data_IF_995447828426
#
_entry.id   IF_995447828426
#
_cell.length_a   1.000
_cell.length_b   1.000
_cell.length_c   1.000
_cell.angle_alpha   90.00
_cell.angle_beta   90.00
_cell.angle_gamma   90.00
#
_symmetry.space_group_name_H-M   'P 1'
#
loop_
_entity.id
_entity.type
_entity.pdbx_description
1 polymer ?
#
# COMPACT_ATOMS: atom_id res chain seq x y z
N UNK A 1 -7.72 -9.08 5.89
CA UNK A 1 -6.40 -9.27 6.49
C UNK A 1 -6.31 -10.07 5.60
N UNK A 2 -4.68 -9.28 5.21
CA UNK A 2 -4.21 -10.72 4.21
C UNK A 2 -3.46 -11.46 4.70
N UNK A 3 -4.43 -12.89 4.68
CA UNK A 3 -4.09 -13.74 5.62
C UNK A 3 -2.99 -14.96 5.00
N UNK A 4 -2.48 -14.75 4.04
CA UNK A 4 -1.07 -15.41 3.61
C UNK A 4 -0.86 -14.78 2.42
N UNK A 5 0.54 -14.66 2.14
CA UNK A 5 1.51 -14.03 1.22
C UNK A 5 2.29 -15.62 0.64
N UNK A 6 1.73 -15.95 -0.60
CA UNK A 6 2.32 -16.78 -1.04
C UNK A 6 3.88 -16.58 -1.38
N UNK A 7 5.50 -16.20 0.07
CA UNK A 7 6.65 -17.48 -0.54
C UNK A 7 7.37 -15.68 -1.07
N UNK A 8 6.50 -15.11 -2.27
CA UNK A 8 8.02 -14.52 -3.17
C UNK A 8 7.50 -13.43 -3.60
N UNK A 9 6.04 -12.81 -2.73
CA UNK A 9 5.99 -11.47 -2.75
C UNK A 9 6.21 -10.64 -2.13
N UNK A 10 7.85 -10.30 -2.32
CA UNK A 10 8.65 -9.45 -1.75
C UNK A 10 8.86 -8.12 -1.55
N UNK A 11 8.47 -8.07 -3.10
CA UNK A 11 8.70 -6.63 -3.86
C UNK A 11 7.31 -5.77 -3.85
N UNK A 12 6.99 -4.48 -3.30
CA UNK A 12 6.01 -3.98 -3.11
C UNK A 12 6.15 -2.93 -4.85
N UNK A 13 6.89 -1.91 -5.14
CA UNK A 13 7.57 -2.33 -6.29
C UNK A 13 6.58 -2.49 -7.50
N UNK A 14 6.61 -3.85 -7.58
CA UNK A 14 5.84 -4.19 -8.60
C UNK A 14 3.88 -3.65 -8.32
N UNK A 15 3.57 -3.20 -7.63
CA UNK A 15 2.19 -3.43 -7.54
C UNK A 15 2.11 -1.40 -8.54
N UNK A 16 3.17 -0.83 -8.81
CA UNK A 16 3.19 0.39 -9.48
C UNK A 16 3.18 -0.15 -10.59
N UNK A 17 3.43 -1.03 -11.08
CA UNK A 17 3.72 -1.62 -12.53
C UNK A 17 1.93 -2.03 -12.90
N UNK A 18 1.23 -2.61 -12.11
CA UNK A 18 0.03 -2.90 -12.02
C UNK A 18 -0.80 -1.81 -12.31
N UNK A 19 -0.45 -0.77 -10.87
CA UNK A 19 -1.27 0.16 -11.18
C UNK A 19 -1.49 1.06 -12.76
N UNK A 20 -0.52 0.84 -13.17
CA UNK A 20 0.27 1.92 -14.63
C UNK A 20 -0.70 0.94 -15.54
N UNK A 21 -0.50 -0.42 -15.86
CA UNK A 21 -1.33 -1.23 -16.97
C UNK A 21 -2.53 -0.30 -16.74
N UNK A 22 -3.06 -0.16 -16.08
CA UNK A 22 -4.89 0.22 -15.79
C UNK A 22 -5.11 1.60 -15.90
N UNK A 23 -3.87 2.25 -16.25
CA UNK A 23 -4.29 3.76 -16.60
C UNK A 23 -5.15 4.14 -17.74
N UNK A 24 -4.98 3.12 -18.64
CA UNK A 24 -6.00 3.47 -20.07
C UNK A 24 -7.34 3.40 -19.88
N UNK A 25 -7.67 3.14 -18.46
CA UNK A 25 -9.38 3.09 -18.20
C UNK A 25 -10.43 1.47 -18.60
N UNK A 26 -9.63 0.59 -19.77
CA UNK A 26 -10.16 -0.56 -19.87
C UNK A 26 -9.90 -1.32 -18.29
N UNK A 27 -11.50 -2.05 -18.26
CA UNK A 27 -10.74 -2.93 -17.17
C UNK A 27 -10.30 -4.35 -17.76
N UNK A 28 -9.04 -4.78 -16.82
CA UNK A 28 -8.97 -5.96 -17.35
C UNK A 28 -8.54 -6.85 -16.23
N UNK A 29 -8.62 -8.33 -16.44
CA UNK A 29 -8.75 -9.17 -16.04
C UNK A 29 -7.40 -9.88 -15.36
N UNK A 30 -7.57 -10.40 -14.31
CA UNK A 30 -6.45 -10.64 -13.42
C UNK A 30 -5.38 -11.93 -14.14
N UNK A 31 -5.97 -12.11 -14.90
CA UNK A 31 -4.90 -12.97 -15.39
C UNK A 31 -4.06 -12.67 -16.62
N UNK A 32 -4.78 -11.24 -17.18
CA UNK A 32 -4.28 -10.42 -18.29
C UNK A 32 -3.24 -9.88 -17.42
N UNK A 33 -3.68 -9.09 -16.27
CA UNK A 33 -2.41 -8.25 -15.47
C UNK A 33 -1.06 -9.07 -15.15
N UNK A 34 -1.08 -10.14 -14.55
CA UNK A 34 -0.20 -11.32 -14.44
C UNK A 34 0.43 -11.37 -15.77
N UNK A 35 -0.33 -12.22 -16.86
CA UNK A 35 0.97 -11.92 -17.86
C UNK A 35 1.57 -10.66 -18.08
N UNK A 36 1.01 -9.49 -18.50
CA UNK A 36 1.42 -8.22 -18.65
C UNK A 36 2.57 -8.00 -17.48
N UNK A 37 2.59 -8.24 -16.66
CA UNK A 37 3.23 -7.94 -15.30
C UNK A 37 4.58 -8.89 -15.67
N UNK A 38 4.69 -10.23 -15.82
CA UNK A 38 5.23 -11.56 -16.44
C UNK A 38 6.19 -11.06 -17.09
N UNK A 39 5.66 -10.40 -18.63
CA UNK A 39 6.13 -10.33 -19.67
C UNK A 39 7.33 -9.39 -19.67
N UNK A 40 6.63 -7.95 -19.04
CA UNK A 40 7.33 -6.74 -18.35
C UNK A 40 8.59 -6.97 -17.52
N UNK A 41 8.55 -7.78 -16.65
CA UNK A 41 9.41 -7.92 -15.78
C UNK A 41 10.75 -8.90 -16.24
N UNK A 42 10.55 -9.58 -17.59
CA UNK A 42 11.36 -10.05 -18.76
C UNK A 42 11.82 -9.75 -19.43
N UNK A 43 11.24 -9.00 -20.00
CA UNK A 43 12.12 -8.29 -20.81
C UNK A 43 13.26 -7.07 -20.35
N UNK A 44 12.66 -6.77 -18.67
CA UNK A 44 13.45 -6.32 -18.07
C UNK A 44 15.00 -6.45 -17.38
N UNK A 45 14.38 -8.06 -17.09
CA UNK A 45 15.60 -8.81 -16.51
C UNK A 45 16.94 -8.90 -17.90
N UNK A 46 16.30 -9.18 -19.17
CA UNK A 46 17.19 -9.35 -20.38
C UNK A 46 18.44 -8.14 -20.32
N UNK A 47 18.01 -7.39 -19.54
CA UNK A 47 18.51 -5.88 -19.99
C UNK A 47 19.56 -5.83 -18.83
N UNK A 48 19.43 -6.28 -17.72
CA UNK A 48 20.10 -5.63 -16.58
C UNK A 48 20.97 -7.21 -15.61
N UNK A 49 20.31 -8.45 -15.55
CA UNK A 49 20.88 -9.51 -15.34
C UNK A 49 20.15 -9.97 -14.17
N UNK A 50 20.62 -11.31 -13.61
CA UNK A 50 19.62 -11.32 -12.24
C UNK A 50 19.80 -10.59 -11.21
N UNK A 51 18.84 -10.23 -10.71
CA UNK A 51 18.98 -9.50 -9.61
C UNK A 51 17.77 -10.67 -8.22
N UNK A 52 17.89 -10.67 -6.78
CA UNK A 52 17.51 -10.56 -6.03
C UNK A 52 15.77 -9.93 -5.47
N UNK A 53 14.84 -10.99 -5.73
CA UNK A 53 13.51 -10.05 -5.90
C UNK A 53 12.68 -10.44 -7.11
N UNK A 54 13.33 -10.48 -8.32
CA UNK A 54 12.72 -10.69 -9.21
C UNK A 54 11.50 -11.76 -9.56
N UNK A 55 10.85 -11.26 -10.05
CA UNK A 55 9.73 -12.26 -10.64
C UNK A 55 9.79 -12.72 -11.88
N UNK A 56 9.74 -14.35 -11.20
CA UNK A 56 10.12 -14.96 -12.31
C UNK A 56 8.89 -16.45 -13.18
N UNK A 57 7.76 -16.41 -12.42
CA UNK A 57 7.02 -16.90 -12.61
C UNK A 57 5.46 -16.57 -12.65
N UNK A 58 4.36 -17.51 -13.58
CA UNK A 58 3.19 -16.85 -13.11
C UNK A 58 2.52 -16.79 -12.15
N UNK A 59 2.87 -18.14 -11.09
CA UNK A 59 2.66 -18.20 -10.19
C UNK A 59 2.66 -16.99 -9.24
N UNK A 60 3.76 -16.44 -9.58
CA UNK A 60 4.04 -15.08 -8.78
C UNK A 60 3.85 -13.58 -9.03
N UNK A 61 3.29 -13.94 -10.53
CA UNK A 61 2.46 -12.82 -11.01
C UNK A 61 1.12 -12.79 -10.26
N UNK A 62 0.35 -13.99 -10.46
CA UNK A 62 -0.71 -13.74 -9.85
C UNK A 62 -0.79 -13.62 -8.71
N UNK A 63 0.04 -13.60 -7.83
CA UNK A 63 0.24 -13.36 -6.49
C UNK A 63 0.73 -12.34 -6.14
N UNK A 64 1.48 -11.38 -6.82
CA UNK A 64 1.24 -9.95 -7.18
C UNK A 64 -0.04 -9.40 -7.11
N UNK A 65 -1.02 -9.86 -8.28
CA UNK A 65 -2.07 -9.20 -8.59
C UNK A 65 -3.29 -9.44 -7.52
N UNK A 66 -3.04 -10.13 -7.00
CA UNK A 66 -4.09 -10.64 -5.89
C UNK A 66 -3.02 -10.02 -4.60
N UNK A 67 -2.39 -9.88 -4.42
CA UNK A 67 -1.41 -8.72 -3.29
C UNK A 67 -2.52 -7.39 -3.76
N UNK A 68 -2.38 -6.77 -5.15
CA UNK A 68 -1.98 -5.55 -5.41
C UNK A 68 -4.13 -4.72 -5.22
N UNK A 69 -4.89 -6.62 -5.29
CA UNK A 69 -6.30 -6.51 -4.78
C UNK A 69 -6.37 -6.18 -3.27
N UNK A 70 -5.88 -7.01 -2.65
CA UNK A 70 -5.68 -6.87 -1.22
C UNK A 70 -5.60 -5.56 -0.65
N UNK A 71 -4.04 -4.84 -1.15
CA UNK A 71 -3.79 -3.98 -0.87
C UNK A 71 -4.39 -2.30 -1.69
N UNK A 72 -5.34 -2.63 -2.42
CA UNK A 72 -6.36 -1.90 -3.07
C UNK A 72 -5.99 -0.76 -4.08
N UNK A 73 -4.69 -1.14 -4.77
CA UNK A 73 -4.22 -0.85 -6.10
C UNK A 73 -5.13 -1.34 -7.08
N UNK A 74 -5.58 -2.25 -7.10
CA UNK A 74 -6.23 -2.65 -8.06
C UNK A 74 -7.91 -3.54 -8.10
N UNK A 75 -8.53 -2.74 -8.10
CA UNK A 75 -10.20 -3.48 -8.05
C UNK A 75 -11.12 -4.36 -8.67
N UNK A 76 -10.86 -5.51 -8.03
CA UNK A 76 -11.82 -7.05 -9.05
C UNK A 76 -12.65 -6.77 -9.16
N UNK A 77 -13.88 -5.95 -8.65
CA UNK A 77 -14.85 -5.79 -9.48
C UNK A 77 -15.32 -5.49 -10.42
N UNK A 78 -14.21 -3.77 -10.59
CA UNK A 78 -14.51 -3.81 -11.93
C UNK A 78 -13.14 -3.27 -13.18
N UNK A 79 -12.10 -4.11 -12.73
CA UNK A 79 -11.51 -4.24 -13.14
C UNK A 79 -10.81 -3.37 -13.68
N UNK A 80 -10.49 -2.24 -12.49
CA UNK A 80 -9.80 -0.94 -12.94
C UNK A 80 -8.89 -0.82 -11.79
N UNK A 81 -8.12 0.64 -11.91
CA UNK A 81 -7.17 0.98 -10.58
C UNK A 81 -7.93 0.65 -9.28
N UNK A 82 -7.77 0.37 -8.11
CA UNK A 82 -8.11 0.67 -7.04
C UNK A 82 -7.56 2.09 -6.45
N UNK A 83 -8.43 2.25 -4.88
CA UNK A 83 -8.69 3.75 -4.22
C UNK A 83 -6.61 4.01 -4.13
N UNK A 84 -5.36 3.08 -3.87
CA UNK A 84 -4.48 3.67 -3.83
C UNK A 84 -3.63 3.29 -5.30
N UNK A 85 -4.14 2.65 -6.60
CA UNK A 85 -3.80 2.67 -7.83
C UNK A 85 -3.93 3.90 -8.45
N UNK A 86 -5.09 4.20 -8.13
CA UNK A 86 -5.75 5.63 -8.80
C UNK A 86 -4.84 6.80 -8.19
N UNK A 87 -4.44 6.74 -7.05
CA UNK A 87 -3.61 7.80 -6.30
C UNK A 87 -2.19 7.79 -7.14
N UNK A 88 -1.56 6.53 -7.28
CA UNK A 88 -0.22 6.18 -7.76
C UNK A 88 -0.16 6.82 -9.24
N UNK A 89 -1.25 6.34 -9.96
CA UNK A 89 -1.44 6.68 -11.55
C UNK A 89 -1.22 8.41 -11.84
N UNK A 90 -1.47 9.30 -10.55
CA UNK A 90 -1.88 11.00 -10.51
C UNK A 90 0.13 11.25 -10.12
N UNK A 91 0.76 10.25 -9.85
CA UNK A 91 2.28 10.69 -9.06
C UNK A 91 2.90 10.96 -10.70
N UNK A 92 3.57 12.03 -10.41
CA UNK A 92 5.11 11.78 -11.61
C UNK A 92 5.60 11.20 -11.70
N UNK A 93 6.10 10.31 -10.34
CA UNK A 93 6.67 9.36 -10.14
C UNK A 93 6.64 7.89 -10.74
N UNK A 94 5.04 7.88 -11.67
CA UNK A 94 4.74 7.20 -12.21
C UNK A 94 4.68 7.22 -13.69
N UNK A 95 5.09 8.23 -14.46
CA UNK A 95 5.46 8.37 -15.80
C UNK A 95 6.52 8.10 -16.44
N UNK A 96 7.60 7.22 -15.73
CA UNK A 96 8.80 6.53 -16.38
C UNK A 96 7.81 4.59 -16.34
N UNK A 97 7.12 4.56 -15.72
CA UNK A 97 5.85 3.82 -15.75
C UNK A 97 5.42 3.35 -16.85
N UNK A 98 4.09 4.38 -17.12
CA UNK A 98 3.11 4.75 -17.98
C UNK A 98 4.20 4.83 -19.40
N UNK A 99 5.08 5.33 -19.44
CA UNK A 99 5.55 5.68 -21.24
C UNK A 99 6.49 4.14 -21.09
N UNK A 100 6.78 3.60 -20.07
CA UNK A 100 6.56 1.85 -20.79
C UNK A 100 5.92 0.80 -21.04
N UNK A 101 4.27 0.99 -20.57
CA UNK A 101 3.28 0.40 -20.67
C UNK A 101 2.92 0.54 -22.21
N UNK A 102 3.03 2.35 -22.44
CA UNK A 102 2.20 2.19 -23.55
C UNK A 102 3.29 2.48 -25.05
N UNK A 103 4.50 1.65 -24.42
CA UNK A 103 5.49 1.45 -25.46
C UNK A 103 6.29 2.56 -25.81
N UNK A 104 6.05 3.86 -25.21
CA UNK A 104 6.32 5.46 -25.57
C UNK A 104 8.00 5.32 -25.04
N UNK A 105 8.66 4.59 -23.86
CA UNK A 105 9.76 4.36 -23.50
C UNK A 105 9.71 3.48 -22.56
N UNK A 106 11.51 3.28 -22.23
CA UNK A 106 11.89 1.84 -21.36
C UNK A 106 11.61 2.48 -20.25
N UNK A 107 11.47 1.59 -19.44
CA UNK A 107 11.15 2.28 -17.64
C UNK A 107 12.90 1.51 -17.61
N UNK A 108 13.41 1.34 -16.53
CA UNK A 108 14.19 1.22 -16.12
C UNK A 108 13.90 -0.53 -14.68
N UNK A 109 14.83 -1.53 -14.31
CA UNK A 109 14.09 -2.14 -12.68
C UNK A 109 14.33 -1.48 -11.89
N UNK A 110 14.85 -0.36 -11.79
CA UNK A 110 15.03 0.09 -10.25
C UNK A 110 13.67 1.03 -10.09
N UNK A 111 13.16 1.72 -11.28
CA UNK A 111 11.99 2.58 -11.54
C UNK A 111 10.78 1.21 -11.15
N UNK A 112 10.55 0.27 -11.84
CA UNK A 112 9.78 -0.91 -11.24
C UNK A 112 10.08 -1.27 -9.78
N UNK A 113 11.39 -1.25 -9.48
CA UNK A 113 10.94 -2.36 -7.40
C UNK A 113 11.53 -1.15 -6.94
N UNK A 114 12.27 -0.43 -7.18
CA UNK A 114 12.05 0.79 -5.70
C UNK A 114 11.13 1.64 -5.16
N UNK A 115 10.83 2.15 -4.28
CA UNK A 115 10.15 3.41 -3.79
C UNK A 115 10.79 5.01 -3.70
N UNK A 116 9.89 5.91 -4.19
CA UNK A 116 10.48 6.77 -3.97
C UNK A 116 10.09 7.55 -2.82
N UNK A 117 10.05 8.57 -1.87
CA UNK A 117 9.59 8.81 -0.57
C UNK A 117 8.01 8.64 -0.45
N UNK A 118 7.56 9.60 -1.76
CA UNK A 118 6.37 9.45 -1.73
C UNK A 118 5.25 8.21 -1.87
N UNK A 119 6.04 7.47 -2.99
CA UNK A 119 5.54 5.88 -3.20
C UNK A 119 5.54 5.34 -1.69
N UNK A 120 6.60 5.09 -1.10
CA UNK A 120 6.78 4.82 0.50
C UNK A 120 5.94 5.26 1.21
N UNK A 121 5.38 6.29 1.61
CA UNK A 121 4.28 7.12 1.95
C UNK A 121 2.88 6.29 1.35
N UNK A 122 2.77 6.38 0.36
CA UNK A 122 1.62 5.93 0.04
C UNK A 122 1.04 4.29 -0.01
N UNK A 123 2.53 3.63 0.29
CA UNK A 123 2.52 2.16 0.07
C UNK A 123 2.35 2.13 1.77
N UNK A 124 3.05 2.69 2.54
CA UNK A 124 2.45 2.85 3.83
C UNK A 124 1.23 2.79 4.66
N UNK A 125 -0.10 3.89 4.07
CA UNK A 125 -1.12 4.08 4.02
C UNK A 125 -1.61 2.72 3.83
N UNK A 126 -1.25 2.16 2.55
CA UNK A 126 -2.04 1.30 2.03
C UNK A 126 -2.14 0.16 2.95
N UNK A 127 -0.74 -0.46 3.04
CA UNK A 127 -0.82 -1.30 4.38
C UNK A 127 -1.49 -1.06 5.91
N UNK A 128 -1.17 -0.07 6.06
CA UNK A 128 -1.73 0.30 7.80
C UNK A 128 -3.29 0.10 7.64
N UNK A 129 -4.02 0.58 6.22
CA UNK A 129 -5.27 0.42 6.03
C UNK A 129 -5.86 -0.80 6.01
N UNK A 130 -5.13 -1.99 5.37
CA UNK A 130 -5.55 -2.94 4.73
C UNK A 130 -5.18 -4.32 5.33
N UNK A 131 -3.75 -4.45 5.54
CA UNK A 131 -3.08 -5.47 6.83
C UNK A 131 -3.19 -4.80 8.29
N UNK A 132 -3.88 -5.52 8.92
CA UNK A 132 -3.94 -5.58 10.13
C UNK A 132 -2.87 -5.94 11.10
N UNK A 133 -2.04 -6.38 10.85
CA UNK A 133 -1.05 -7.14 11.54
C UNK A 133 0.41 -5.78 11.27
N UNK A 134 0.14 -4.89 10.02
CA UNK A 134 1.03 -3.97 10.08
C UNK A 134 1.71 -3.30 11.57
N UNK A 135 0.37 -2.77 11.94
CA UNK A 135 0.44 -1.53 13.29
C UNK A 135 0.90 -2.63 14.16
N UNK A 136 1.14 -3.91 14.03
CA UNK A 136 1.43 -4.67 15.42
C UNK A 136 2.53 -4.87 15.09
N UNK A 137 3.02 -5.18 13.56
CA UNK A 137 4.55 -5.29 13.91
C UNK A 137 5.62 -4.05 13.75
N UNK A 138 5.03 -2.86 13.64
CA UNK A 138 5.99 -1.42 13.51
C UNK A 138 5.58 -1.37 15.24
N UNK A 139 4.67 -1.61 15.99
CA UNK A 139 5.08 -1.41 17.50
C UNK A 139 6.02 -2.39 18.18
N UNK A 140 6.01 -3.77 17.72
CA UNK A 140 7.16 -4.77 18.16
C UNK A 140 8.27 -4.25 17.42
N UNK A 141 8.32 -3.14 16.63
CA UNK A 141 9.56 -2.78 16.01
C UNK A 141 9.89 -1.76 16.34
N UNK A 142 9.64 -0.72 17.45
CA UNK A 142 9.70 0.02 18.07
C UNK A 142 10.33 -0.64 19.32
N UNK A 143 10.66 -2.15 19.96
CA UNK A 143 11.02 -2.06 20.93
C UNK A 143 12.70 -3.28 21.19
N UNK A 144 12.41 -3.21 19.81
CA UNK A 144 13.85 -3.93 18.82
C UNK A 144 14.65 -3.24 17.89
N UNK A 145 16.14 -3.12 17.88
CA UNK A 145 16.65 -2.58 17.24
C UNK A 145 17.45 -3.35 15.91
N UNK A 146 17.57 -4.94 16.06
CA UNK A 146 18.86 -5.79 15.40
C UNK A 146 17.78 -6.92 15.47
N UNK A 147 17.32 -8.09 14.19
CA UNK A 147 16.57 -8.94 14.93
C UNK A 147 16.99 -10.29 13.35
N UNK A 148 17.12 -11.27 13.56
CA UNK A 148 17.03 -12.83 12.50
C UNK A 148 15.47 -12.73 12.15
N UNK A 149 15.90 -13.23 11.20
CA UNK A 149 14.18 -13.63 10.34
C UNK A 149 13.31 -14.91 11.11
N UNK A 150 14.22 -15.36 11.75
CA UNK A 150 13.61 -16.44 12.45
C UNK A 150 12.97 -16.22 14.09
N UNK A 151 13.73 -15.11 14.98
CA UNK A 151 13.37 -14.38 15.36
C UNK A 151 12.35 -13.36 15.51
N UNK A 152 12.02 -12.96 14.25
CA UNK A 152 10.60 -11.86 13.57
C UNK A 152 9.98 -12.93 13.29
N UNK A 153 9.73 -14.57 12.99
CA UNK A 153 8.96 -14.90 12.41
C UNK A 153 8.26 -15.62 14.18
N UNK A 154 9.11 -16.29 14.83
CA UNK A 154 8.15 -15.94 16.13
C UNK A 154 7.60 -15.38 16.98
N UNK A 155 7.98 -13.80 16.91
CA UNK A 155 7.89 -12.65 17.66
C UNK A 155 6.54 -12.16 17.19
N UNK A 156 6.29 -12.47 15.60
CA UNK A 156 5.53 -12.01 15.38
C UNK A 156 4.01 -12.42 15.04
N UNK A 157 4.26 -14.38 14.95
CA UNK A 157 3.19 -15.22 14.56
C UNK A 157 2.75 -15.55 16.29
N UNK A 158 3.79 -15.67 17.12
CA UNK A 158 3.53 -16.35 18.67
C UNK A 158 3.17 -15.11 19.40
N UNK A 159 3.38 -13.76 19.60
CA UNK A 159 2.59 -12.87 20.29
C UNK A 159 2.20 -11.47 19.35
N UNK A 160 2.77 -11.14 18.52
CA UNK A 160 1.91 -9.50 17.95
C UNK A 160 1.15 -10.33 17.03
N UNK A 161 0.94 -11.36 16.12
CA UNK A 161 -0.26 -11.70 15.55
C UNK A 161 -1.74 -11.87 16.74
N UNK A 162 -1.62 -13.60 17.41
CA UNK A 162 -2.57 -13.15 18.68
C UNK A 162 -3.43 -11.72 19.19
N UNK A 163 -2.20 -11.15 19.58
CA UNK A 163 -3.14 -9.41 20.42
C UNK A 163 -3.05 -8.81 18.95
N UNK A 164 -3.29 -8.64 17.72
CA UNK A 164 -3.64 -8.21 16.77
C UNK A 164 -5.17 -8.92 16.29
N UNK A 165 -5.19 -10.10 16.34
CA UNK A 165 -6.39 -10.87 16.20
C UNK A 165 -7.56 -10.63 17.38
N UNK A 166 -7.09 -10.37 18.37
CA UNK A 166 -7.70 -10.15 19.61
C UNK A 166 -8.50 -8.92 19.63
N UNK A 167 -7.68 -7.91 19.32
CA UNK A 167 -7.98 -6.24 18.66
C UNK A 167 -9.05 -6.14 18.37
N UNK A 168 -9.03 -7.16 16.83
CA UNK A 168 -9.51 -7.30 15.80
C UNK A 168 -10.95 -7.56 15.86
N UNK A 169 -11.44 -8.34 16.55
CA UNK A 169 -12.21 -9.05 17.46
C UNK A 169 -13.53 -8.29 18.00
N UNK A 170 -12.52 -7.39 18.69
CA UNK A 170 -13.76 -6.23 19.30
C UNK A 170 -14.33 -5.27 18.68
N UNK A 171 -14.00 -5.07 16.92
CA UNK A 171 -14.21 -4.06 16.41
C UNK A 171 -14.62 -4.70 15.16
N UNK A 172 -14.98 -6.18 14.79
CA UNK A 172 -15.47 -6.82 13.99
C UNK A 172 -16.98 -7.13 14.19
N UNK A 173 -18.03 -6.54 12.77
CA UNK A 173 -19.19 -6.56 12.92
C UNK A 173 -19.55 -8.81 13.51
N UNK A 174 -20.75 -8.98 13.90
CA UNK A 174 -20.92 -10.53 14.55
C UNK A 174 -20.28 -11.58 13.14
N UNK A 175 -21.30 -11.75 12.59
CA UNK A 175 -20.85 -12.46 11.85
C UNK A 175 -19.57 -13.14 10.75
N UNK A 176 -18.36 -12.06 11.24
CA UNK A 176 -17.00 -11.94 11.10
C UNK A 176 -16.41 -12.33 12.34
N UNK A 177 -16.80 -12.35 13.54
CA UNK A 177 -16.18 -13.01 14.54
C UNK A 177 -15.63 -14.52 14.88
N UNK A 178 -16.98 -15.18 14.47
CA UNK A 178 -16.70 -16.71 14.57
C UNK A 178 -15.41 -17.14 13.95
N UNK A 179 -14.92 -16.84 12.73
CA UNK A 179 -13.84 -17.48 11.73
C UNK A 179 -12.27 -16.24 12.52
N UNK A 180 -12.32 -15.56 13.14
CA UNK A 180 -11.53 -14.96 13.43
C UNK A 180 -10.97 -15.68 14.93
N UNK A 181 -12.23 -15.56 15.87
CA UNK A 181 -12.44 -16.19 16.90
C UNK A 181 -11.63 -17.55 16.86
N UNK A 182 -11.78 -18.45 16.15
CA UNK A 182 -11.39 -19.71 15.70
C UNK A 182 -10.15 -19.70 15.30
N UNK A 183 -9.39 -18.75 14.58
CA UNK A 183 -8.22 -18.42 14.29
C UNK A 183 -7.21 -17.45 15.07
N UNK A 184 -7.40 -17.03 16.31
CA UNK A 184 -7.15 -16.63 17.47
C UNK A 184 -6.91 -17.51 18.32
N UNK A 185 -7.68 -18.72 18.88
CA UNK A 185 -7.73 -19.80 19.55
C UNK A 185 -6.52 -20.68 18.90
N UNK A 186 -6.52 -21.17 17.75
CA UNK A 186 -5.17 -21.80 17.01
C UNK A 186 -3.81 -20.73 17.18
N UNK A 187 -3.68 -19.54 17.12
CA UNK A 187 -3.21 -18.54 17.18
C UNK A 187 -2.07 -18.68 18.94
N UNK A 188 -2.94 -18.85 19.51
CA UNK A 188 -2.41 -18.73 21.22
C UNK A 188 -1.77 -20.19 21.14
N UNK A 189 -2.22 -21.22 20.57
CA UNK A 189 -1.03 -22.63 20.76
C UNK A 189 -0.20 -22.61 19.90
N UNK A 190 0.28 -21.92 19.19
CA UNK A 190 1.08 -21.48 18.07
C UNK A 190 2.81 -22.20 18.90
N UNK A 191 2.86 -21.45 19.81
CA UNK A 191 4.62 -21.56 20.86
C UNK A 191 4.07 -22.82 20.92
N UNK A 192 2.96 -23.39 21.76
CA UNK A 192 3.27 -24.77 22.59
C UNK A 192 3.57 -25.84 21.19
N UNK A 193 2.64 -26.02 20.20
CA UNK A 193 2.89 -26.39 18.91
C UNK A 193 4.39 -26.52 18.27
N UNK A 194 5.18 -25.74 18.20
CA UNK A 194 6.06 -25.22 17.66
C UNK A 194 7.09 -25.98 18.82
N UNK A 195 7.21 -25.99 19.85
CA UNK A 195 7.93 -26.17 20.70
C UNK A 195 8.50 -28.16 20.88
N UNK A 196 7.24 -28.65 20.08
CA UNK A 196 7.03 -30.03 20.12
C UNK A 196 7.83 -30.87 19.51
N UNK A 197 8.24 -30.15 18.65
CA UNK A 197 9.00 -30.47 17.01
C UNK A 197 10.54 -30.81 18.08
N UNK A 198 11.27 -31.48 18.20
CA UNK A 198 12.35 -32.47 18.89
C UNK A 198 14.34 -31.84 18.17
N UNK A 199 13.57 -30.97 16.74
CA UNK A 199 15.01 -29.96 16.12
C UNK A 199 14.53 -29.13 15.24
N UNK A 200 15.37 -28.35 14.98
CA UNK A 200 14.88 -27.65 14.19
C UNK A 200 14.65 -27.83 12.52
N UNK A 201 15.32 -29.02 12.31
CA UNK A 201 15.35 -29.57 10.69
C UNK A 201 13.78 -29.95 10.98
N UNK A 202 13.45 -30.18 11.75
CA UNK A 202 12.04 -31.33 12.33
C UNK A 202 10.82 -29.94 11.83
N UNK A 203 11.19 -28.99 12.43
CA UNK A 203 10.59 -27.98 12.52
C UNK A 203 10.37 -27.18 10.99
N UNK A 204 10.97 -27.07 10.42
CA UNK A 204 11.35 -26.62 8.90
C UNK A 204 10.43 -27.22 7.82
N UNK A 205 10.28 -28.43 8.38
CA UNK A 205 9.38 -29.25 7.14
C UNK A 205 8.26 -29.55 7.84
N UNK A 206 7.45 -28.93 8.88
CA UNK A 206 5.91 -28.07 9.19
C UNK A 206 5.16 -27.59 8.72
N UNK A 207 4.10 -27.97 8.61
CA UNK A 207 2.68 -26.85 8.33
C UNK A 207 3.29 -25.53 8.94
N UNK A 208 2.89 -25.69 10.13
CA UNK A 208 3.11 -24.22 10.77
C UNK A 208 4.50 -23.49 10.57
N UNK A 209 5.22 -23.89 10.24
CA UNK A 209 6.46 -23.43 9.64
C UNK A 209 6.19 -22.52 8.25
N UNK A 210 5.68 -23.70 7.38
CA UNK A 210 4.92 -22.48 6.20
C UNK A 210 4.34 -21.30 6.53
N UNK A 211 3.38 -21.80 7.20
CA UNK A 211 2.04 -20.62 7.71
C UNK A 211 3.41 -19.52 7.91
N UNK A 212 4.17 -19.42 9.40
CA UNK A 212 5.05 -18.35 9.49
C UNK A 212 5.98 -17.94 8.49
N UNK A 213 6.31 -18.74 7.69
CA UNK A 213 7.15 -18.13 6.31
C UNK A 213 6.85 -17.72 4.99
N UNK A 214 5.36 -18.03 4.80
CA UNK A 214 4.35 -16.98 4.19
C UNK A 214 3.69 -15.78 4.63
N UNK A 215 3.75 -15.58 5.71
CA UNK A 215 3.38 -14.89 6.43
C UNK A 215 4.49 -13.41 6.72
N UNK A 216 5.34 -14.12 7.54
CA UNK A 216 6.55 -13.05 8.22
C UNK A 216 7.00 -12.28 7.51
N UNK A 217 7.93 -13.09 6.52
CA UNK A 217 9.29 -13.33 5.89
C UNK A 217 9.06 -11.49 5.06
N UNK A 218 7.60 -12.01 4.09
CA UNK A 218 7.10 -11.33 2.79
C UNK A 218 7.35 -9.37 3.42
N UNK A 219 6.50 -9.52 4.51
CA UNK A 219 6.32 -8.09 4.80
C UNK A 219 7.14 -7.35 5.62
N UNK A 220 8.61 -8.38 6.61
CA UNK A 220 9.75 -7.55 6.43
C UNK A 220 10.16 -6.77 5.56
N UNK A 221 10.38 -7.94 4.16
CA UNK A 221 10.97 -7.02 3.16
C UNK A 221 9.88 -5.88 2.61
N UNK A 222 8.37 -5.88 2.32
CA UNK A 222 7.92 -4.50 2.49
C UNK A 222 8.30 -3.19 3.41
N UNK A 223 8.69 -3.94 4.58
CA UNK A 223 9.32 -3.23 5.75
C UNK A 223 10.60 -2.27 5.31
N UNK A 224 11.55 -3.27 4.26
CA UNK A 224 12.32 -2.85 3.94
C UNK A 224 12.22 -1.67 2.78
N UNK A 225 11.55 -1.98 2.00
CA UNK A 225 10.44 -1.45 0.70
C UNK A 225 10.22 0.25 1.27
N UNK A 226 9.54 0.33 2.34
CA UNK A 226 9.20 1.25 2.77
C UNK A 226 10.32 1.99 3.76
N UNK A 227 11.31 1.59 4.05
CA UNK A 227 13.09 2.05 4.92
C UNK A 227 12.71 2.04 5.97
N UNK A 228 11.81 1.52 7.05
CA UNK A 228 12.08 1.07 8.03
C UNK A 228 12.89 0.30 8.77
N UNK A 229 12.95 -1.06 7.90
CA UNK A 229 14.31 -2.16 7.87
C UNK A 229 15.42 -1.92 7.29
N UNK A 230 16.69 -2.48 7.39
CA UNK A 230 17.48 -2.39 6.84
C UNK A 230 18.05 -3.64 6.94
N UNK A 231 18.57 -4.37 5.69
CA UNK A 231 19.06 -5.68 5.50
C UNK A 231 20.37 -5.68 5.55
N UNK A 232 21.23 -6.08 7.00
CA UNK A 232 22.38 -6.40 7.64
C UNK A 232 23.07 -7.46 7.06
N UNK A 233 23.15 -8.41 7.16
CA UNK A 233 23.10 -9.83 6.56
C UNK A 233 21.90 -10.73 5.95
N UNK A 234 22.43 -12.10 5.49
CA UNK A 234 21.24 -12.92 5.11
C UNK A 234 20.66 -12.97 6.00
N UNK A 235 19.32 -12.93 6.19
CA UNK A 235 18.13 -13.21 6.54
C UNK A 235 18.48 -12.38 8.14
N UNK A 236 18.80 -11.44 8.14
CA UNK A 236 18.80 -10.50 9.48
C UNK A 236 18.56 -9.11 8.99
N UNK A 237 18.02 -8.01 10.03
CA UNK A 237 17.63 -6.87 10.04
C UNK A 237 17.71 -5.67 10.70
N UNK A 238 17.67 -4.75 10.34
CA UNK A 238 17.66 -3.85 11.42
C UNK A 238 17.10 -2.86 11.40
N UNK A 239 16.32 -2.39 12.57
CA UNK A 239 15.34 -0.97 12.04
C UNK A 239 16.40 0.35 11.82
N UNK A 240 15.45 0.91 10.93
CA UNK A 240 16.09 2.28 10.50
C UNK A 240 16.47 3.50 11.45
N UNK A 241 17.31 3.97 11.72
CA UNK A 241 17.35 5.16 12.65
C UNK A 241 16.38 6.34 12.10
N UNK A 242 15.89 6.31 10.72
CA UNK A 242 14.07 7.13 10.50
C UNK A 242 13.49 6.78 11.12
N UNK A 243 13.11 6.07 11.37
CA UNK A 243 11.81 4.85 12.31
C UNK A 243 12.44 5.18 13.50
N UNK A 244 13.20 4.94 14.37
CA UNK A 244 13.30 4.67 15.92
C UNK A 244 13.69 6.49 16.23
N UNK A 245 13.91 7.50 15.48
CA UNK A 245 13.65 8.44 15.53
C UNK A 245 12.03 9.09 15.98
N UNK A 246 11.07 8.38 15.29
CA UNK A 246 10.12 8.83 15.58
C UNK A 246 9.14 8.04 16.07
N UNK A 247 9.69 6.66 16.45
CA UNK A 247 9.05 5.32 17.42
C UNK A 247 7.96 6.05 18.23
N UNK A 248 8.28 7.22 19.12
CA UNK A 248 6.88 6.85 20.14
C UNK A 248 5.69 7.76 19.30
N UNK A 249 6.09 8.83 19.25
CA UNK A 249 5.35 9.76 17.89
C UNK A 249 4.34 8.83 17.25
N UNK A 250 5.14 7.50 16.81
CA UNK A 250 4.34 6.95 15.83
C UNK A 250 3.73 5.48 16.52
N UNK A 251 4.03 5.40 17.45
CA UNK A 251 3.12 4.70 18.58
C UNK A 251 1.67 5.02 18.87
N UNK A 252 1.48 6.55 19.16
CA UNK A 252 0.20 7.27 19.30
C UNK A 252 -0.82 6.54 17.71
N UNK A 253 0.04 6.71 16.83
CA UNK A 253 -0.73 6.45 15.82
C UNK A 253 -1.20 4.70 15.33
N UNK A 254 -0.73 4.01 15.31
CA UNK A 254 -0.82 2.41 15.63
C UNK A 254 -1.46 2.01 16.52
N UNK A 255 -1.83 3.07 17.63
CA UNK A 255 -2.95 2.88 18.63
C UNK A 255 -4.24 3.06 18.29
N UNK A 256 -4.31 3.59 16.78
CA UNK A 256 -5.92 4.60 16.93
C UNK A 256 -6.70 3.43 15.81
N UNK A 257 -7.70 3.05 16.27
CA UNK A 257 -8.96 2.71 15.18
C UNK A 257 -8.54 2.32 13.35
N UNK A 258 -8.43 1.21 12.65
CA UNK A 258 -8.01 1.75 11.49
C UNK A 258 -8.79 2.46 10.14
N UNK A 259 -10.26 2.53 10.83
CA UNK A 259 -11.11 3.71 10.59
C UNK A 259 -10.92 5.22 10.22
N UNK A 260 -9.70 5.82 11.82
CA UNK A 260 -9.26 6.78 11.38
C UNK A 260 -8.20 6.95 10.97
N UNK A 261 -7.11 5.91 10.62
CA UNK A 261 -5.69 6.20 9.98
C UNK A 261 -5.49 7.10 8.23
N UNK A 262 -6.65 6.86 7.90
CA UNK A 262 -6.92 7.72 6.88
C UNK A 262 -7.08 9.50 7.09
N UNK A 263 -7.69 9.37 8.39
CA UNK A 263 -8.01 11.16 8.83
C UNK A 263 -6.34 11.71 9.81
N UNK A 264 -5.70 10.57 10.63
CA UNK A 264 -4.63 11.50 10.85
C UNK A 264 -3.10 10.97 10.38
N UNK A 265 -3.26 10.35 8.92
CA UNK A 265 -1.92 9.86 8.41
C UNK A 265 -1.89 11.06 7.87
N UNK A 266 -1.97 11.37 7.35
CA UNK A 266 -1.52 13.26 6.84
C UNK A 266 -1.13 14.49 7.36
N UNK A 267 -1.64 14.41 8.90
CA UNK A 267 -2.00 14.89 10.19
C UNK A 267 -0.60 14.57 11.00
N UNK A 268 0.06 13.37 11.11
CA UNK A 268 1.04 12.87 12.00
C UNK A 268 1.70 12.27 11.51
N UNK A 269 1.54 11.30 10.72
CA UNK A 269 2.60 10.12 9.71
C UNK A 269 3.38 11.19 8.67
N UNK A 270 2.79 12.25 8.05
CA UNK A 270 3.39 12.59 6.78
C UNK A 270 4.79 13.95 7.54
N UNK A 271 4.54 14.75 8.27
CA UNK A 271 5.01 15.20 8.87
C UNK A 271 6.62 14.59 9.66
N UNK A 272 6.49 13.60 10.29
CA UNK A 272 7.36 12.87 11.15
C UNK A 272 8.47 12.43 9.29
N UNK A 273 8.21 12.33 8.53
CA UNK A 273 8.67 11.77 7.56
C UNK A 273 9.35 13.06 6.46
N UNK A 274 8.95 14.23 6.23
CA UNK A 274 8.57 14.65 4.99
C UNK A 274 8.88 16.40 5.56
N UNK A 275 10.03 17.19 5.35
CA UNK A 275 10.15 18.27 5.50
C UNK A 275 9.11 19.21 4.88
N UNK A 276 7.91 18.88 4.81
CA UNK A 276 6.83 19.31 3.27
C UNK A 276 6.16 21.12 4.43
N UNK A 277 6.17 22.03 3.15
CA UNK A 277 5.64 23.23 3.70
C UNK A 277 3.97 23.00 3.57
N UNK A 278 2.79 23.78 4.53
CA UNK A 278 1.23 23.40 4.15
C UNK A 278 0.90 23.98 3.10
N UNK A 279 0.30 23.77 2.03
CA UNK A 279 -0.57 23.42 1.27
C UNK A 279 -1.56 24.76 0.98
N UNK A 280 -1.51 25.84 0.53
CA UNK A 280 -2.56 27.01 0.33
C UNK A 280 -3.52 26.41 -0.35
N UNK A 281 -4.69 26.99 -0.52
CA UNK A 281 -6.11 26.47 -0.96
C UNK A 281 -5.57 26.50 -3.00
N UNK A 282 -4.68 27.71 -3.47
CA UNK A 282 -4.16 27.58 -4.88
C UNK A 282 -3.47 26.19 -5.33
N UNK A 283 -2.64 25.88 -4.37
CA UNK A 283 -1.83 24.55 -4.26
C UNK A 283 -3.08 23.53 -5.10
N UNK A 284 -3.72 23.18 -3.30
CA UNK A 284 -5.03 22.21 -3.82
C UNK A 284 -5.40 22.40 -4.92
N UNK A 285 -6.30 23.48 -5.32
CA UNK A 285 -6.73 23.45 -6.25
C UNK A 285 -6.05 22.65 -7.42
N UNK A 286 -5.05 23.15 -7.69
CA UNK A 286 -4.23 22.86 -9.03
C UNK A 286 -3.71 21.23 -8.47
N UNK A 287 -3.38 20.80 -7.96
CA UNK A 287 -3.62 19.52 -7.46
C UNK A 287 -5.04 18.93 -7.89
N UNK A 288 -5.95 19.49 -7.47
CA UNK A 288 -7.47 19.04 -7.52
C UNK A 288 -7.25 18.45 -9.09
N UNK A 289 -7.45 19.63 -9.99
CA UNK A 289 -7.28 19.26 -11.31
C UNK A 289 -6.40 18.78 -12.27
N UNK A 290 -5.07 18.50 -11.72
CA UNK A 290 -4.46 17.83 -12.52
C UNK A 290 -5.01 16.40 -11.86
N UNK A 291 -5.04 15.68 -10.95
CA UNK A 291 -5.37 15.00 -10.39
C UNK A 291 -6.94 14.32 -11.39
N UNK A 292 -7.62 15.30 -11.25
CA UNK A 292 -8.98 15.02 -11.85
C UNK A 292 -8.73 14.74 -13.28
N UNK A 293 -8.01 14.97 -14.17
CA UNK A 293 -7.51 15.09 -15.34
C UNK A 293 -6.90 13.88 -15.74
N UNK A 294 -6.05 13.15 -14.62
CA UNK A 294 -5.90 11.88 -15.09
C UNK A 294 -6.74 10.71 -14.80
N UNK A 295 -7.47 11.47 -13.32
CA UNK A 295 -8.31 10.18 -12.85
C UNK A 295 -9.78 10.11 -13.78
N UNK A 296 -10.11 10.72 -14.62
CA UNK A 296 -11.25 11.52 -15.67
C UNK A 296 -11.22 10.40 -16.55
N UNK A 297 -9.79 9.87 -17.67
CA UNK A 297 -9.19 9.50 -18.47
C UNK A 297 -9.28 8.29 -18.15
N UNK A 298 -8.93 7.82 -17.26
CA UNK A 298 -8.65 6.47 -15.93
C UNK A 298 -10.20 5.38 -15.76
N UNK A 299 -11.01 6.61 -15.75
CA UNK A 299 -12.23 5.64 -14.41
C UNK A 299 -13.39 6.34 -15.05
N UNK A 300 -13.32 7.57 -16.30
CA UNK A 300 -14.74 8.45 -16.25
C UNK A 300 -14.91 9.04 -14.99
N UNK A 301 -16.53 8.84 -14.53
CA UNK A 301 -16.64 9.33 -13.02
C UNK A 301 -15.77 9.23 -11.90
N UNK A 302 -15.39 9.85 -11.28
CA UNK A 302 -14.45 9.75 -10.39
C UNK A 302 -14.87 10.28 -8.96
N UNK A 303 -14.87 8.85 -7.79
CA UNK A 303 -15.32 9.73 -6.31
C UNK A 303 -14.58 10.86 -6.03
N UNK A 304 -15.43 11.71 -5.61
CA UNK A 304 -14.20 12.85 -4.42
C UNK A 304 -13.71 12.25 -3.39
N UNK A 305 -13.64 11.24 -2.70
CA UNK A 305 -12.95 11.01 -2.22
C UNK A 305 -11.55 10.26 -2.32
N UNK A 306 -11.52 9.68 -3.43
CA UNK A 306 -10.20 8.61 -4.58
C UNK A 306 -9.52 9.95 -4.94
N UNK A 307 -10.16 11.15 -5.86
CA UNK A 307 -9.77 12.50 -6.06
C UNK A 307 -8.87 13.59 -4.98
N UNK A 308 -9.52 13.42 -4.19
CA UNK A 308 -8.88 13.95 -2.70
C UNK A 308 -7.60 13.33 -2.61
N UNK A 309 -7.74 12.25 -2.15
CA UNK A 309 -6.26 11.35 -1.91
C UNK A 309 -5.57 11.75 -2.74
N UNK A 310 -6.19 11.53 -3.99
CA UNK A 310 -4.72 11.72 -5.00
C UNK A 310 -4.08 12.93 -5.52
N UNK A 311 -4.82 13.80 -4.93
CA UNK A 311 -4.44 15.18 -4.85
C UNK A 311 -3.60 15.38 -3.66
N UNK A 312 -4.00 15.03 -2.74
CA UNK A 312 -3.20 14.74 -1.43
C UNK A 312 -1.87 14.19 -1.91
N UNK A 313 -1.85 13.40 -2.24
CA UNK A 313 -0.18 12.85 -3.00
C UNK A 313 0.53 13.36 -3.46
N UNK A 314 -0.57 14.35 -4.50
CA UNK A 314 0.60 14.52 -5.87
C UNK A 314 1.18 16.00 -4.93
N UNK A 315 0.29 16.54 -4.02
CA UNK A 315 1.05 18.31 -3.48
C UNK A 315 1.99 17.04 -2.41
N UNK A 316 2.17 16.25 -2.45
CA UNK A 316 3.65 15.81 -1.70
C UNK A 316 4.64 15.53 -1.93
N UNK A 317 4.85 15.44 -3.73
CA UNK A 317 5.53 15.33 -4.77
C UNK A 317 5.61 17.07 -5.19
N UNK A 318 5.14 17.42 -5.14
CA UNK A 318 5.32 19.39 -5.06
C UNK A 318 6.05 20.18 -4.19
N UNK A 319 6.16 19.25 -3.51
CA UNK A 319 7.03 19.84 -2.23
C UNK A 319 5.86 20.83 -0.53
N UNK A 320 4.68 19.78 -0.93
CA UNK A 320 3.68 19.98 0.05
C UNK A 320 3.13 19.34 0.70
N UNK A 321 2.47 19.33 1.99
CA UNK A 321 1.71 19.01 2.49
C UNK A 321 -0.13 19.15 3.07
N UNK A 322 -1.05 18.21 2.21
CA UNK A 322 -2.48 18.87 3.09
C UNK A 322 -3.03 17.44 3.13
N UNK A 323 -4.23 17.65 3.23
CA UNK A 323 -5.31 16.71 4.18
C UNK A 323 -6.49 16.13 2.65
N UNK A 324 -6.91 15.09 2.50
CA UNK A 324 -8.05 15.13 1.68
C UNK A 324 -9.20 15.70 1.94
N UNK A 325 -9.35 16.21 3.44
CA UNK A 325 -10.05 17.07 4.46
C UNK A 325 -10.37 17.91 4.01
N UNK A 326 -8.96 18.99 3.53
CA UNK A 326 -8.28 20.11 3.21
C UNK A 326 -8.98 20.34 1.67
N UNK A 327 -8.52 19.48 0.91
CA UNK A 327 -8.64 19.53 -0.65
C UNK A 327 -9.59 19.20 -0.79
N UNK A 328 -10.70 18.09 0.38
CA UNK A 328 -12.20 18.47 -0.12
C UNK A 328 -13.71 19.58 0.31
N UNK A 329 -13.02 20.37 0.58
CA UNK A 329 -13.21 22.22 1.45
C UNK A 329 -12.63 22.80 0.24
N UNK A 330 -11.49 22.67 -0.59
CA UNK A 330 -11.28 23.27 -1.56
C UNK A 330 -11.89 23.41 -2.83
N UNK A 331 -12.33 21.77 -2.86
CA UNK A 331 -13.17 21.12 -3.97
C UNK A 331 -14.55 21.72 -4.03
N UNK A 332 -15.43 22.00 -2.78
CA UNK A 332 -17.08 22.69 -2.12
C UNK A 332 -16.44 24.10 -2.71
N UNK A 333 -15.54 24.70 -2.25
CA UNK A 333 -14.96 25.87 -2.32
C UNK A 333 -14.97 26.31 -4.27
N UNK A 334 -14.63 25.50 -5.02
CA UNK A 334 -14.54 25.64 -6.55
C UNK A 334 -15.58 25.39 -7.00
N UNK A 335 -16.21 24.55 -6.73
CA UNK A 335 -18.20 24.15 -6.88
C UNK A 335 -19.19 25.46 -6.67
N UNK A 336 -18.50 26.44 -5.43
CA UNK A 336 -19.79 27.31 -5.56
C UNK A 336 -19.60 28.53 -6.07
N UNK A 337 -18.53 28.64 -6.50
CA UNK A 337 -18.00 29.55 -7.52
C UNK A 337 -17.80 29.73 -8.99
N UNK A 338 -18.01 28.21 -9.55
CA UNK A 338 -17.65 27.94 -10.77
C UNK A 338 -18.80 26.59 -11.26
N UNK A 339 -20.14 26.78 -10.44
CA UNK A 339 -21.31 25.83 -10.43
C UNK A 339 -21.50 25.64 -11.87
N UNK A 340 -21.25 26.45 -12.63
CA UNK A 340 -21.60 26.34 -14.62
C UNK A 340 -20.51 24.79 -15.10
N UNK A 341 -19.60 24.97 -13.86
CA UNK A 341 -18.41 23.90 -14.76
C UNK A 341 -17.74 22.47 -13.91
N UNK A 342 -18.16 22.62 -12.53
CA UNK A 342 -17.60 21.59 -11.81
C UNK A 342 -19.38 21.01 -11.35
N UNK A 343 -19.59 19.70 -12.42
CA UNK A 343 -20.24 18.60 -11.93
C UNK A 343 -20.10 17.12 -11.30
N UNK A 344 -21.16 17.60 -10.29
CA UNK A 344 -21.23 15.92 -9.44
C UNK A 344 -22.95 15.04 -9.72
N UNK A 345 -22.31 13.72 -9.62
CA UNK A 345 -23.57 12.72 -9.42
C UNK A 345 -23.26 11.97 -7.63
N UNK A 346 -25.00 11.30 -7.52
CA UNK A 346 -24.60 10.16 -6.44
C UNK A 346 -24.12 8.76 -7.31
N UNK A 347 -23.17 8.27 -6.27
CA UNK A 347 -23.08 6.51 -7.23
C UNK A 347 -24.02 5.74 -6.02
N UNK A 348 -23.89 4.67 -6.76
CA UNK A 348 -24.74 3.81 -6.12
C UNK A 348 -25.08 3.55 -4.72
N UNK A 349 -23.80 3.31 -4.59
CA UNK A 349 -23.28 3.49 -2.42
C UNK A 349 -23.35 5.07 -1.96
N UNK A 350 -24.00 5.74 -2.47
CA UNK A 350 -24.34 7.20 -1.81
C UNK A 350 -23.30 8.20 -2.10
N UNK A 351 -22.01 7.37 -2.11
CA UNK A 351 -20.75 8.63 -2.32
C UNK A 351 -20.97 9.64 -3.79
N UNK A 352 -20.46 11.02 -3.51
CA UNK A 352 -20.23 11.43 -4.61
C UNK A 352 -19.16 11.03 -5.19
N UNK A 353 -19.69 11.26 -6.73
CA UNK A 353 -18.72 11.63 -7.61
C UNK A 353 -18.43 12.41 -8.74
N UNK A 354 -17.40 13.48 -8.99
CA UNK A 354 -17.36 14.30 -9.68
C UNK A 354 -17.47 13.85 -11.46
N UNK A 355 -18.75 14.24 -12.38
CA UNK A 355 -18.38 14.15 -13.54
C UNK A 355 -17.94 15.15 -14.70
N UNK A 356 -17.53 16.33 -14.02
CA UNK A 356 -17.27 17.17 -14.90
C UNK A 356 -16.49 18.19 -13.99
N UNK A 357 -15.01 19.07 -14.08
CA UNK A 357 -14.42 19.46 -13.61
C UNK A 357 -13.23 20.26 -14.54
N UNK A 358 -14.31 21.59 -15.08
CA UNK A 358 -13.30 22.03 -16.04
C UNK A 358 -12.93 23.81 -15.84
N UNK A 359 -12.09 23.81 -14.77
CA UNK A 359 -11.81 25.30 -14.32
C UNK A 359 -10.47 25.79 -15.12
N UNK A 360 -10.77 26.67 -15.63
CA UNK A 360 -9.66 27.83 -16.21
C UNK A 360 -8.29 28.16 -15.24
N UNK A 361 -6.89 27.80 -15.26
CA UNK A 361 -6.58 28.17 -14.59
C UNK A 361 -6.60 29.18 -13.42
N UNK A 362 -6.17 28.01 -12.19
CA UNK A 362 -6.72 29.09 -10.80
C UNK A 362 -4.88 30.30 -10.86
N UNK A 363 -5.21 31.71 -11.26
CA UNK A 363 -4.56 32.39 -10.41
C UNK A 363 -4.84 32.95 -8.89
#
# INVERSE_FOLDING_TARGET
>A
MIAEVHGDVCRLGYLKLIASILEDGSPRSPDYLASVLLETCRSLVDDVGEMLGMLRTEVNARNYVKLAAQLGFYDRSSGRPGLYGASYICLNSSEALRRHVSGEGMANLSEVLTLTDVEKTLFLQALLSRDYIFSGMLRWLAEVREFSRLEAMYAVMEEVYPAVLGKLLRRLPEKRRASVQRELEQARGFREERLKYASQAEWIKSRLYAKYRHFVPPRLEWLVDIGFLERVKRARYRVSQRFLKNAQELSDVFEKPVERIDQIFFTTFVPLFHGLRIAGQRAESQALLNAYRVLHRALGKVKLNVLCLAAAYRLLEDGYRSTPASVSRTFSYLSLIHSDRVFTSISDDGSPEVTLLDIPAVE
#
